data_IF_107394876190
#
_entry.id   IF_107394876190
#
_cell.length_a   1.000
_cell.length_b   1.000
_cell.length_c   1.000
_cell.angle_alpha   90.00
_cell.angle_beta   90.00
_cell.angle_gamma   90.00
#
_symmetry.space_group_name_H-M   'P 1'
#
loop_
_entity.id
_entity.type
_entity.pdbx_description
1 polymer ?
#
# COMPACT_ATOMS: atom_id res chain seq x y z
N UNK A 1 28.42 -6.98 -17.86
CA UNK A 1 27.75 -7.64 -19.10
C UNK A 1 26.03 -8.45 -18.54
N UNK A 2 26.63 -9.27 -17.21
CA UNK A 2 25.76 -9.67 -16.82
C UNK A 2 24.35 -8.82 -16.18
N UNK A 3 24.76 -7.83 -15.80
CA UNK A 3 23.98 -6.65 -14.73
C UNK A 3 22.96 -6.17 -15.61
N UNK A 4 23.95 -6.06 -17.14
CA UNK A 4 22.92 -5.12 -17.97
C UNK A 4 21.94 -6.56 -18.70
N UNK A 5 22.40 -7.69 -18.65
CA UNK A 5 21.10 -8.66 -19.13
C UNK A 5 20.58 -8.54 -18.25
N UNK A 6 20.43 -8.94 -17.03
CA UNK A 6 19.51 -8.92 -15.83
C UNK A 6 18.82 -7.54 -16.20
N UNK A 7 19.08 -7.16 -16.13
CA UNK A 7 17.91 -5.19 -16.13
C UNK A 7 17.37 -5.55 -17.34
N UNK A 8 17.71 -5.50 -18.62
CA UNK A 8 16.60 -6.06 -19.47
C UNK A 8 16.18 -7.09 -20.05
N UNK A 9 16.47 -8.52 -18.95
CA UNK A 9 15.58 -9.08 -18.81
C UNK A 9 14.24 -9.13 -17.71
N UNK A 10 14.51 -8.49 -16.74
CA UNK A 10 13.53 -8.01 -15.81
C UNK A 10 12.79 -6.18 -16.75
N UNK A 11 13.51 -5.55 -17.20
CA UNK A 11 12.38 -4.74 -17.76
C UNK A 11 11.68 -5.47 -19.04
N UNK A 12 12.05 -6.31 -19.79
CA UNK A 12 11.17 -6.92 -20.69
C UNK A 12 9.81 -7.45 -20.49
N UNK A 13 10.21 -8.26 -18.69
CA UNK A 13 9.03 -9.30 -18.35
C UNK A 13 8.07 -8.43 -17.69
N UNK A 14 8.62 -7.08 -17.38
CA UNK A 14 7.54 -6.17 -16.76
C UNK A 14 7.19 -5.14 -17.26
N UNK A 15 7.94 -4.83 -18.53
CA UNK A 15 6.89 -3.72 -19.27
C UNK A 15 5.77 -3.90 -19.56
N UNK A 16 4.79 -4.94 -19.66
CA UNK A 16 3.10 -5.13 -20.00
C UNK A 16 2.55 -4.67 -18.76
N UNK A 17 3.57 -4.07 -17.35
CA UNK A 17 2.86 -4.00 -16.32
C UNK A 17 2.59 -2.24 -15.77
N UNK A 18 3.22 -1.29 -16.72
CA UNK A 18 2.82 -0.28 -16.74
C UNK A 18 2.05 0.36 -17.01
N UNK A 19 0.58 -0.57 -17.41
CA UNK A 19 -0.15 0.24 -17.94
C UNK A 19 -1.37 -0.77 -16.69
N UNK A 20 -0.37 -1.36 -15.60
CA UNK A 20 -1.80 -1.79 -15.22
C UNK A 20 -1.88 -0.97 -13.83
N UNK A 21 -3.41 -0.94 -13.16
CA UNK A 21 -4.07 -0.43 -12.39
C UNK A 21 -3.69 -0.64 -11.15
N UNK A 22 -3.98 -0.35 -9.90
CA UNK A 22 -3.29 -0.81 -8.43
C UNK A 22 -4.09 -2.18 -7.99
N UNK A 23 -3.24 -3.07 -7.64
CA UNK A 23 -3.66 -4.58 -7.26
C UNK A 23 -3.92 -4.17 -6.13
N UNK A 24 -4.58 -5.75 -5.42
CA UNK A 24 -5.32 -5.56 -4.37
C UNK A 24 -4.84 -5.14 -2.76
N UNK A 25 -3.93 -5.25 -3.04
CA UNK A 25 -2.83 -4.17 -1.48
C UNK A 25 -2.81 -3.08 -1.37
N UNK A 26 -2.08 -2.69 -2.99
CA UNK A 26 -2.34 -1.11 -3.45
C UNK A 26 -3.20 -0.16 -3.32
N UNK A 27 -4.57 -0.75 -3.92
CA UNK A 27 -6.20 -0.32 -3.61
C UNK A 27 -6.33 0.64 -2.07
N UNK A 28 -6.15 -0.27 -1.22
CA UNK A 28 -6.73 0.02 0.05
C UNK A 28 -5.46 1.15 1.02
N UNK A 29 -4.43 0.46 0.17
CA UNK A 29 -3.17 1.66 1.43
C UNK A 29 -2.51 3.05 -0.09
N UNK A 30 -3.69 3.37 -1.12
CA UNK A 30 -3.14 4.76 -2.41
C UNK A 30 -4.68 5.34 -1.88
N UNK A 31 -5.76 4.52 -2.12
CA UNK A 31 -6.69 5.48 -2.67
C UNK A 31 -7.55 5.15 -1.38
N UNK A 32 -7.58 4.23 -0.24
CA UNK A 32 -9.09 3.92 0.56
C UNK A 32 -8.44 4.28 2.25
N UNK A 33 -6.42 5.10 2.30
CA UNK A 33 -6.35 5.65 3.20
C UNK A 33 -7.23 6.58 3.87
N UNK A 34 -7.65 6.10 4.48
CA UNK A 34 -8.60 6.88 5.42
C UNK A 34 -8.47 8.25 5.94
N UNK A 35 -6.92 8.30 6.40
CA UNK A 35 -5.85 9.22 6.92
C UNK A 35 -6.31 10.25 5.48
N UNK A 36 -6.19 10.66 4.59
CA UNK A 36 -6.53 11.39 3.33
C UNK A 36 -7.55 12.29 3.19
N UNK A 37 -8.80 11.49 3.63
CA UNK A 37 -10.43 12.18 3.57
C UNK A 37 -10.00 13.33 4.90
N UNK A 38 -10.22 15.08 4.63
CA UNK A 38 -10.00 15.83 5.20
C UNK A 38 -11.02 15.89 6.61
N UNK A 39 -12.06 14.84 6.55
CA UNK A 39 -13.09 14.56 8.15
C UNK A 39 -12.29 13.58 8.85
N UNK A 40 -11.32 13.00 8.47
CA UNK A 40 -10.84 12.24 9.66
C UNK A 40 -10.15 12.66 10.56
N UNK A 41 -10.71 12.20 12.15
CA UNK A 41 -9.39 12.90 12.89
C UNK A 41 -8.25 12.28 12.82
N UNK A 42 -7.57 13.62 13.30
CA UNK A 42 -5.97 12.62 13.13
C UNK A 42 -5.69 11.76 14.48
N UNK A 43 -6.31 11.38 15.50
CA UNK A 43 -6.05 10.40 16.01
C UNK A 43 -6.33 9.36 15.62
N UNK A 44 -6.81 8.91 14.57
CA UNK A 44 -7.15 7.65 14.31
C UNK A 44 -5.60 7.08 14.01
N UNK A 45 -4.65 7.58 13.28
CA UNK A 45 -3.91 7.01 13.06
C UNK A 45 -3.00 6.24 14.13
N UNK A 46 -3.48 6.45 15.34
CA UNK A 46 -3.13 5.65 16.42
C UNK A 46 -3.70 4.35 16.81
N UNK A 47 -5.05 4.62 16.33
CA UNK A 47 -6.16 3.85 16.73
C UNK A 47 -6.18 2.36 15.99
N UNK A 48 -6.30 3.03 14.68
CA UNK A 48 -6.52 1.65 14.12
C UNK A 48 -5.39 1.26 13.03
N UNK A 49 -5.39 0.07 12.31
CA UNK A 49 -4.04 -0.56 11.46
C UNK A 49 -3.51 0.32 10.23
N UNK A 50 -3.10 -0.35 9.40
CA UNK A 50 -2.33 -0.05 8.24
C UNK A 50 -3.33 0.02 7.10
N UNK A 51 -4.88 -0.31 7.15
CA UNK A 51 -5.55 -0.85 6.71
C UNK A 51 -6.92 -0.05 7.11
N UNK A 52 -6.95 0.23 7.71
CA UNK A 52 -8.14 1.26 8.28
C UNK A 52 -9.01 0.86 9.34
N UNK A 53 -8.38 -0.58 10.04
CA UNK A 53 -9.54 -1.38 10.97
C UNK A 53 -9.17 -0.99 12.42
N UNK A 54 -9.77 -0.47 13.03
CA UNK A 54 -9.56 -0.28 14.42
C UNK A 54 -8.90 -1.50 15.18
N UNK A 55 -7.16 -1.37 16.49
CA UNK A 55 -6.73 -2.41 16.25
C UNK A 55 -7.24 -3.20 17.77
N UNK A 56 -8.20 -2.47 18.03
CA UNK A 56 -8.94 -3.63 19.02
C UNK A 56 -10.22 -5.24 18.02
N UNK A 57 -9.97 -4.96 17.44
CA UNK A 57 -10.76 -5.28 16.30
C UNK A 57 -10.42 -6.67 15.99
N UNK A 58 -11.09 -7.85 16.38
CA UNK A 58 -10.36 -9.13 15.55
C UNK A 58 -9.90 -9.18 14.20
N UNK A 59 -10.75 -8.54 13.59
CA UNK A 59 -10.50 -8.26 11.84
C UNK A 59 -9.18 -7.43 11.76
N UNK A 60 -8.62 -6.32 12.75
CA UNK A 60 -7.80 -6.52 12.25
C UNK A 60 -6.15 -6.43 11.73
N UNK A 61 -5.39 -6.63 11.25
CA UNK A 61 -4.52 -7.45 10.49
C UNK A 61 -3.76 -7.07 11.56
N UNK A 62 -3.32 -6.33 12.43
CA UNK A 62 -2.72 -5.75 13.75
C UNK A 62 -1.41 -5.43 13.10
N UNK A 63 -1.39 -4.80 11.70
CA UNK A 63 -0.31 -4.17 10.68
C UNK A 63 0.09 -2.67 10.99
N UNK A 64 0.27 -2.32 11.91
CA UNK A 64 0.69 -0.62 12.88
C UNK A 64 2.32 -0.29 11.88
N UNK A 65 1.33 0.89 10.71
CA UNK A 65 2.08 1.63 10.03
C UNK A 65 1.63 3.20 10.00
N UNK A 66 2.13 4.22 10.62
CA UNK A 66 1.64 5.25 10.82
C UNK A 66 1.69 6.17 9.97
N UNK A 67 2.75 5.51 9.19
CA UNK A 67 3.35 6.54 7.75
C UNK A 67 3.51 5.17 6.81
N UNK A 68 2.86 5.73 6.22
CA UNK A 68 3.01 5.06 4.62
C UNK A 68 4.31 5.24 3.84
N UNK A 69 5.00 4.87 3.13
CA UNK A 69 6.23 5.35 2.60
C UNK A 69 5.55 5.39 0.87
#
# INVERSE_FOLDING_TARGET
WSSLFIALSSFLCYINSLNCGLVFDDRPAIIEIMYLRPKAPWLNIFLNDFWGTPMKKEESHKSYRPLCV
#
